data_IF_293280303018
#
_entry.id   IF_293280303018
#
_cell.length_a   1.000
_cell.length_b   1.000
_cell.length_c   1.000
_cell.angle_alpha   90.00
_cell.angle_beta   90.00
_cell.angle_gamma   90.00
#
_symmetry.space_group_name_H-M   'P 1'
#
loop_
_entity.id
_entity.type
_entity.pdbx_description
1 polymer ?
#
# COMPACT_ATOMS: atom_id res chain seq x y z
N UNK A 1 12.57 -2.64 -20.64
CA UNK A 1 11.78 -4.10 -20.75
C UNK A 1 12.85 -5.12 -20.40
N UNK A 2 13.59 -5.25 -20.44
CA UNK A 2 15.00 -6.46 -19.48
C UNK A 2 14.73 -6.18 -18.55
N UNK A 3 14.53 -5.24 -17.36
CA UNK A 3 14.65 -5.39 -15.84
C UNK A 3 13.28 -6.11 -15.07
N UNK A 4 11.79 -5.93 -15.94
CA UNK A 4 10.48 -6.07 -15.93
C UNK A 4 10.69 -7.73 -15.88
N UNK A 5 11.30 -8.58 -17.24
CA UNK A 5 11.41 -9.78 -16.83
C UNK A 5 12.38 -10.58 -16.12
N UNK A 6 13.47 -9.64 -15.79
CA UNK A 6 14.02 -10.07 -15.07
C UNK A 6 13.47 -10.08 -13.36
N UNK A 7 13.09 -9.46 -12.66
CA UNK A 7 12.48 -9.17 -11.71
C UNK A 7 11.47 -10.07 -11.52
N UNK A 8 10.84 -10.11 -12.72
CA UNK A 8 9.72 -11.45 -12.65
C UNK A 8 10.37 -12.81 -12.45
N UNK A 9 11.22 -13.28 -13.13
CA UNK A 9 11.75 -14.52 -13.69
C UNK A 9 12.71 -14.57 -12.27
N UNK A 10 13.20 -13.66 -11.59
CA UNK A 10 13.86 -13.73 -10.75
C UNK A 10 13.21 -14.05 -9.06
N UNK A 11 12.04 -13.16 -8.96
CA UNK A 11 11.06 -14.02 -8.14
C UNK A 11 10.23 -15.28 -8.33
N UNK A 12 10.34 -15.44 -10.21
CA UNK A 12 9.68 -17.21 -9.79
C UNK A 12 10.71 -18.54 -9.77
N UNK A 13 11.76 -17.82 -10.23
CA UNK A 13 12.88 -18.86 -10.19
C UNK A 13 13.54 -19.33 -8.63
N UNK A 14 12.96 -18.59 -8.19
CA UNK A 14 13.59 -18.29 -6.94
C UNK A 14 15.47 -18.05 -6.82
N UNK A 15 15.47 -17.34 -7.81
CA UNK A 15 17.00 -16.60 -8.05
C UNK A 15 17.76 -15.98 -6.91
N UNK A 16 18.65 -16.61 -6.33
CA UNK A 16 19.04 -15.96 -5.44
C UNK A 16 19.58 -14.38 -5.52
N UNK A 17 18.67 -13.84 -5.30
CA UNK A 17 19.09 -12.52 -4.72
C UNK A 17 18.82 -12.29 -3.58
N UNK A 18 20.02 -12.44 -2.85
CA UNK A 18 19.76 -12.28 -1.23
C UNK A 18 19.34 -11.44 -0.54
N UNK A 19 17.98 -11.44 -1.10
CA UNK A 19 17.27 -10.16 -0.61
C UNK A 19 16.10 -10.77 -0.58
N UNK A 20 15.40 -11.19 0.64
CA UNK A 20 13.28 -10.95 0.95
C UNK A 20 12.92 -9.68 0.21
N UNK A 21 12.00 -9.84 -0.49
CA UNK A 21 11.33 -8.66 -0.92
C UNK A 21 10.01 -8.43 0.42
N UNK A 22 9.95 -6.45 0.86
CA UNK A 22 9.35 -6.76 1.63
C UNK A 22 7.19 -7.11 1.24
N UNK A 23 6.69 -7.67 2.40
CA UNK A 23 5.62 -8.46 2.29
C UNK A 23 4.28 -7.76 1.40
N UNK A 24 4.75 -6.23 1.92
CA UNK A 24 3.66 -5.46 0.88
C UNK A 24 4.11 -5.45 -0.74
N UNK A 25 4.79 -5.72 -1.62
CA UNK A 25 4.90 -6.39 -2.91
C UNK A 25 4.49 -7.36 -2.83
N UNK A 26 4.10 -8.69 -2.36
CA UNK A 26 3.33 -9.74 -2.59
C UNK A 26 2.16 -9.35 -2.00
N UNK A 27 1.71 -8.33 -1.46
CA UNK A 27 0.10 -8.05 -1.36
C UNK A 27 -0.24 -6.86 -2.52
N UNK A 28 0.31 -6.87 -2.71
CA UNK A 28 0.20 -5.71 -4.63
C UNK A 28 -0.03 -6.72 -5.40
N UNK A 29 1.18 -7.70 -5.43
CA UNK A 29 1.52 -8.59 -6.45
C UNK A 29 -0.26 -9.61 -6.83
N UNK A 30 -0.89 -10.01 -5.50
CA UNK A 30 -2.21 -10.48 -5.04
C UNK A 30 -3.36 -9.54 -5.38
N UNK A 31 -3.14 -8.31 -5.20
CA UNK A 31 -4.15 -7.39 -5.35
C UNK A 31 -5.09 -7.91 -3.85
N UNK A 32 -4.07 -7.80 -2.86
CA UNK A 32 -4.83 -7.80 -1.42
C UNK A 32 -5.13 -6.57 -0.57
N UNK A 33 -5.57 -6.31 -0.18
CA UNK A 33 -5.82 -5.28 1.03
C UNK A 33 -4.44 -4.54 1.55
N UNK A 34 -4.21 -3.83 2.04
CA UNK A 34 -3.25 -3.34 3.30
C UNK A 34 -3.80 -2.90 4.68
N UNK A 35 -3.38 -3.83 5.35
CA UNK A 35 -3.85 -3.76 7.12
C UNK A 35 -3.42 -2.43 8.15
N UNK A 36 -4.39 -2.10 8.41
CA UNK A 36 -3.44 -0.74 9.56
C UNK A 36 -1.95 -1.69 10.62
N UNK A 37 -2.01 -2.63 10.59
CA UNK A 37 -0.74 -3.69 10.95
C UNK A 37 0.14 -3.47 10.03
N UNK A 38 0.05 -3.81 8.80
CA UNK A 38 0.93 -3.50 8.13
C UNK A 38 2.10 -1.67 7.97
N UNK A 39 1.56 -1.08 8.93
CA UNK A 39 1.69 0.25 8.93
C UNK A 39 2.61 0.27 9.96
N UNK A 40 2.77 -0.18 11.36
CA UNK A 40 3.12 0.13 12.35
C UNK A 40 4.70 -0.28 12.12
N UNK A 41 5.17 -1.36 11.64
CA UNK A 41 6.22 -1.42 11.27
C UNK A 41 7.42 -0.07 10.34
N UNK A 42 6.71 0.59 10.02
CA UNK A 42 6.57 1.46 8.62
C UNK A 42 7.17 2.58 9.42
N UNK A 43 5.62 2.74 9.83
CA UNK A 43 5.40 4.36 10.45
C UNK A 43 4.17 4.46 11.89
N UNK A 44 5.27 4.13 12.86
CA UNK A 44 4.50 3.90 14.21
C UNK A 44 3.86 4.98 14.63
N UNK A 45 3.68 6.14 14.16
CA UNK A 45 3.45 7.28 14.77
C UNK A 45 1.93 7.29 13.71
N UNK A 46 1.79 7.01 12.57
CA UNK A 46 0.77 7.08 11.37
C UNK A 46 -0.55 5.96 12.46
N UNK A 47 0.39 4.46 12.47
CA UNK A 47 -0.13 3.94 12.89
C UNK A 47 -1.14 4.19 14.49
N UNK A 48 -0.26 4.60 15.23
CA UNK A 48 -1.07 4.88 16.76
C UNK A 48 -2.28 6.26 16.49
N UNK A 49 -1.68 6.98 15.71
CA UNK A 49 -2.86 8.24 15.02
C UNK A 49 -4.38 7.42 14.40
N UNK A 50 -3.61 6.27 13.32
CA UNK A 50 -5.11 5.60 12.44
C UNK A 50 -5.50 4.79 13.47
N UNK A 51 -5.04 4.17 14.97
CA UNK A 51 -5.75 3.41 15.87
C UNK A 51 -6.52 4.30 16.80
N UNK A 52 -6.16 5.38 16.71
CA UNK A 52 -6.60 6.41 17.43
C UNK A 52 -8.42 6.46 16.79
N UNK A 53 -7.99 7.16 15.80
CA UNK A 53 -9.66 7.35 14.59
C UNK A 53 -10.25 6.49 14.88
N UNK A 54 -9.72 5.11 14.60
CA UNK A 54 -10.67 3.92 14.48
C UNK A 54 -11.22 3.49 15.58
N UNK A 55 -10.74 3.63 17.23
CA UNK A 55 -11.31 3.60 18.28
C UNK A 55 -12.87 4.49 18.83
N UNK A 56 -12.37 5.79 18.36
CA UNK A 56 -12.74 7.31 18.69
C UNK A 56 -13.93 7.76 17.68
N UNK A 57 -14.38 8.75 18.19
CA UNK A 57 -15.39 9.35 17.03
C UNK A 57 -14.27 10.40 16.32
N UNK A 58 -14.60 10.42 15.10
CA UNK A 58 -13.19 11.22 13.95
C UNK A 58 -13.81 12.96 14.10
N UNK A 59 -15.27 13.04 14.09
CA UNK A 59 -16.04 13.80 14.37
C UNK A 59 -15.34 15.35 15.02
N UNK A 60 -15.06 15.17 16.03
CA UNK A 60 -14.16 15.93 16.88
C UNK A 60 -12.32 16.58 16.26
N UNK A 61 -12.51 15.81 15.25
CA UNK A 61 -10.95 15.65 14.72
C UNK A 61 -10.74 16.60 13.68
N UNK A 62 -11.81 16.93 12.82
CA UNK A 62 -12.35 17.96 12.01
C UNK A 62 -11.38 17.75 10.60
N UNK A 63 -11.47 16.18 10.26
CA UNK A 63 -10.38 15.70 9.15
C UNK A 63 -11.61 15.66 8.29
N UNK A 64 -10.94 15.52 7.09
CA UNK A 64 -11.04 16.01 5.56
C UNK A 64 -10.37 14.69 5.03
N UNK A 65 -10.99 14.55 3.84
CA UNK A 65 -9.80 13.21 2.87
C UNK A 65 -9.03 13.78 2.48
N UNK A 66 -8.14 14.61 2.68
CA UNK A 66 -6.66 14.57 2.77
C UNK A 66 -5.50 13.93 3.34
N UNK A 67 -4.46 14.46 2.99
CA UNK A 67 -3.35 14.12 3.85
C UNK A 67 -2.14 15.21 3.85
N UNK A 68 -1.34 15.63 4.67
CA UNK A 68 -0.47 16.51 4.34
C UNK A 68 0.92 14.98 4.79
N UNK A 69 1.85 15.45 3.52
CA UNK A 69 3.14 14.78 3.10
C UNK A 69 4.08 16.05 3.52
N UNK A 70 5.25 15.58 3.54
CA UNK A 70 6.51 16.24 3.61
C UNK A 70 7.33 15.72 2.26
N UNK A 71 7.70 16.42 1.12
CA UNK A 71 8.57 16.01 0.34
C UNK A 71 9.09 17.57 -0.02
N UNK A 72 10.63 16.97 -0.20
CA UNK A 72 11.54 18.27 -0.52
C UNK A 72 11.71 18.89 0.58
N UNK A 73 11.86 18.72 1.91
CA UNK A 73 11.46 19.99 3.09
C UNK A 73 10.12 20.62 3.20
N UNK A 74 9.29 20.24 1.78
CA UNK A 74 8.17 21.09 1.48
C UNK A 74 6.80 20.09 2.10
N UNK A 75 6.02 20.78 2.95
CA UNK A 75 4.63 20.14 3.43
C UNK A 75 3.88 20.28 2.18
N UNK A 76 3.20 19.31 1.74
CA UNK A 76 1.91 19.39 0.73
C UNK A 76 0.89 18.45 1.00
N UNK A 77 -0.63 19.16 0.89
CA UNK A 77 -1.57 19.00 1.27
C UNK A 77 -1.92 17.46 0.12
N UNK A 78 -2.35 16.75 -0.05
CA UNK A 78 -2.93 16.01 -0.98
C UNK A 78 -3.90 15.21 -0.79
N UNK A 79 -5.04 15.74 -1.89
CA UNK A 79 -6.37 14.44 -1.65
C UNK A 79 -6.37 12.62 -2.12
N UNK A 80 -6.68 12.40 -0.84
CA UNK A 80 -6.74 10.50 -1.00
C UNK A 80 -7.51 10.41 -1.62
N UNK A 81 -8.55 11.02 -2.45
CA UNK A 81 -9.93 10.70 -3.23
C UNK A 81 -10.46 12.17 -3.76
N UNK A 82 -11.06 11.68 -4.92
CA UNK A 82 -11.32 13.09 -6.06
C UNK A 82 -12.54 14.15 -4.58
N UNK A 83 -12.19 15.23 -4.72
CA UNK A 83 -12.72 16.17 -3.82
C UNK A 83 -12.54 15.88 -1.94
N UNK A 84 -11.73 15.53 -2.29
CA UNK A 84 -11.41 15.16 -0.77
C UNK A 84 -11.29 15.87 -0.22
N UNK A 85 -11.12 16.70 -0.02
CA UNK A 85 -11.00 18.08 0.66
C UNK A 85 -12.29 18.77 1.09
N UNK A 86 -12.92 18.51 0.48
CA UNK A 86 -15.06 18.63 0.67
C UNK A 86 -15.44 17.66 1.68
N UNK A 87 -14.72 16.42 2.13
CA UNK A 87 -15.35 15.51 2.44
C UNK A 87 -14.97 15.19 4.07
N UNK A 88 -15.74 15.52 4.84
CA UNK A 88 -15.93 15.43 6.32
C UNK A 88 -15.30 13.75 6.69
N UNK A 89 -14.57 13.65 7.58
CA UNK A 89 -14.36 11.93 8.40
C UNK A 89 -15.64 12.26 9.07
N UNK A 90 -16.53 11.29 9.04
CA UNK A 90 -17.19 10.83 9.92
C UNK A 90 -17.70 9.46 10.35
N UNK A 91 -17.96 8.92 11.45
CA UNK A 91 -18.31 7.75 11.91
C UNK A 91 -18.35 6.84 11.07
N UNK A 92 -19.40 7.37 9.80
CA UNK A 92 -19.60 6.24 8.84
C UNK A 92 -18.33 5.96 7.67
N UNK A 93 -17.91 7.00 7.71
CA UNK A 93 -16.96 7.10 6.75
C UNK A 93 -15.11 6.67 6.97
N UNK A 94 -14.89 6.81 8.34
CA UNK A 94 -13.48 6.51 8.99
C UNK A 94 -13.25 5.48 8.20
N UNK A 95 -13.82 4.29 8.41
CA UNK A 95 -13.09 2.76 7.54
C UNK A 95 -12.54 3.09 6.55
N UNK A 96 -13.06 4.32 5.35
CA UNK A 96 -12.56 3.92 4.18
C UNK A 96 -11.23 5.43 4.23
N UNK A 97 -11.43 6.17 4.77
CA UNK A 97 -10.15 7.38 5.24
C UNK A 97 -9.23 6.33 5.50
N UNK A 98 -9.13 5.62 6.66
CA UNK A 98 -8.27 4.50 7.19
C UNK A 98 -7.55 3.69 6.57
N UNK A 99 -8.41 3.19 5.17
CA UNK A 99 -8.08 2.30 4.27
C UNK A 99 -7.09 3.21 3.25
N UNK A 100 -7.39 4.73 2.71
CA UNK A 100 -6.23 5.00 2.19
C UNK A 100 -5.20 5.96 2.52
N UNK A 101 -5.59 6.25 4.00
CA UNK A 101 -4.56 6.81 4.00
C UNK A 101 -3.21 5.47 4.21
N UNK A 102 -3.37 4.07 5.08
CA UNK A 102 -2.75 3.13 4.78
C UNK A 102 -2.06 2.58 3.79
N UNK A 103 -2.95 2.94 2.39
CA UNK A 103 -2.52 2.43 0.92
C UNK A 103 -1.48 3.47 0.90
N UNK A 104 -1.54 4.68 0.88
CA UNK A 104 -0.87 6.05 0.58
C UNK A 104 0.68 5.85 1.42
N UNK A 105 0.52 5.77 2.46
CA UNK A 105 1.64 5.29 3.41
C UNK A 105 2.81 4.38 2.88
N UNK A 106 2.27 3.50 2.49
CA UNK A 106 2.94 2.21 2.34
C UNK A 106 3.22 2.19 0.53
N UNK A 107 2.08 2.77 -0.43
CA UNK A 107 3.06 3.01 -1.49
C UNK A 107 3.26 4.12 -2.68
N UNK A 108 3.00 5.48 -1.60
CA UNK A 108 3.61 6.25 -2.24
C UNK A 108 5.00 6.67 -2.90
N UNK A 109 6.03 6.39 -1.77
CA UNK A 109 7.41 6.14 -2.34
C UNK A 109 7.71 4.92 -4.12
N UNK A 110 6.98 4.08 -3.80
CA UNK A 110 7.09 2.76 -4.57
C UNK A 110 6.41 2.83 -5.46
N UNK A 111 4.80 3.42 -5.74
CA UNK A 111 3.80 3.08 -6.35
C UNK A 111 4.22 2.89 -8.16
N UNK A 112 5.27 3.42 -8.81
CA UNK A 112 5.45 3.44 -9.70
C UNK A 112 6.56 2.27 -9.95
N UNK A 113 7.73 1.35 -9.20
CA UNK A 113 7.71 0.35 -8.84
C UNK A 113 6.69 -0.84 -8.63
N UNK A 114 6.19 -0.71 -7.77
CA UNK A 114 5.42 -1.71 -7.91
C UNK A 114 4.41 -2.02 -8.93
N UNK A 115 3.64 -0.69 -9.54
CA UNK A 115 3.30 -0.66 -11.03
C UNK A 115 4.11 -1.97 -12.30
N UNK A 116 5.41 -1.61 -12.11
CA UNK A 116 5.54 -1.83 -13.43
C UNK A 116 6.35 -3.65 -12.64
N UNK A 117 6.59 -4.19 -11.40
CA UNK A 117 6.25 -5.69 -11.32
C UNK A 117 5.12 -6.18 -11.35
N UNK A 118 4.02 -5.66 -11.41
CA UNK A 118 3.00 -6.19 -11.21
C UNK A 118 2.63 -5.89 -13.35
N UNK A 119 3.13 -5.35 -14.02
CA UNK A 119 3.18 -5.80 -15.02
C UNK A 119 4.13 -6.60 -15.80
N UNK A 120 4.90 -6.98 -15.18
CA UNK A 120 6.40 -7.93 -15.65
C UNK A 120 5.90 -9.11 -15.47
N UNK A 121 4.99 -9.19 -14.18
CA UNK A 121 4.70 -10.44 -13.75
C UNK A 121 3.59 -10.56 -14.38
N UNK A 122 2.00 -9.62 -14.78
CA UNK A 122 1.32 -10.28 -15.62
C UNK A 122 1.70 -10.76 -17.16
N UNK A 123 2.75 -10.12 -17.82
CA UNK A 123 3.08 -10.85 -18.87
C UNK A 123 3.98 -11.78 -18.78
N UNK A 124 4.16 -12.54 -17.74
CA UNK A 124 4.71 -13.78 -17.50
C UNK A 124 3.63 -14.60 -16.92
N UNK A 125 2.93 -14.74 -16.48
CA UNK A 125 1.70 -15.28 -16.00
C UNK A 125 -0.01 -15.09 -16.03
N UNK A 126 -0.68 -15.59 -16.49
CA UNK A 126 -1.93 -15.40 -17.17
C UNK A 126 -2.35 -14.77 -15.64
N UNK A 127 -3.59 -13.96 -16.06
CA UNK A 127 -4.23 -13.52 -14.48
C UNK A 127 -5.11 -14.59 -14.18
N UNK A 128 -4.47 -14.40 -12.61
CA UNK A 128 -5.54 -15.50 -12.09
C UNK A 128 -4.56 -16.29 -11.17
N UNK A 129 -3.50 -17.39 -12.30
CA UNK A 129 -2.55 -18.41 -11.65
C UNK A 129 -2.14 -18.06 -10.20
N UNK A 130 -1.88 -16.53 -9.69
CA UNK A 130 -1.26 -16.09 -8.87
C UNK A 130 -2.63 -15.89 -7.35
N UNK A 131 -4.28 -16.47 -7.59
CA UNK A 131 -4.72 -15.98 -6.84
C UNK A 131 -5.49 -17.35 -5.93
N UNK A 132 -4.35 -18.29 -6.13
CA UNK A 132 -4.20 -19.90 -5.58
C UNK A 132 -3.30 -19.63 -4.20
N UNK A 133 -2.61 -18.07 -3.93
CA UNK A 133 -1.28 -18.54 -3.25
C UNK A 133 -1.44 -17.15 -2.25
N UNK A 134 -1.17 -17.48 -1.36
CA UNK A 134 -1.10 -16.29 -0.04
C UNK A 134 0.43 -15.41 -0.27
N UNK A 135 0.42 -14.75 0.58
CA UNK A 135 1.81 -13.69 0.48
C UNK A 135 2.95 -14.78 0.94
N UNK A 136 2.51 -15.34 2.19
CA UNK A 136 3.66 -15.94 2.53
C UNK A 136 4.06 -17.25 1.30
N UNK A 137 3.17 -18.21 0.69
CA UNK A 137 3.47 -19.24 -0.30
C UNK A 137 4.19 -18.74 -1.56
N UNK A 138 3.81 -17.14 -2.19
CA UNK A 138 4.38 -16.54 -3.14
C UNK A 138 5.99 -16.38 -2.21
N UNK A 139 6.35 -15.85 -1.31
CA UNK A 139 7.61 -15.45 -0.43
C UNK A 139 8.40 -16.39 -0.15
N UNK A 140 7.81 -17.83 -0.44
CA UNK A 140 8.77 -19.44 -0.14
C UNK A 140 9.16 -19.82 -1.25
N UNK A 141 8.31 -19.56 -2.47
CA UNK A 141 8.60 -20.32 -4.36
C UNK A 141 9.54 -19.55 -4.31
#
# INVERSE_FOLDING_TARGET
MLIRRVLAKALFENFQVGTHFSHLIYKTLLDLPFLLSDLEPIDADAYKSLVFIAENDPSVLMLDFTLTITEFDQMKEIELKPNGKDIEVTQENKKKYIKLVIKHKLTYNIVRQLREIQKGFHDLLPQGCLKAFTPAELEIM
#
